data_IF_981626138419
#
_entry.id   IF_981626138419
#
_cell.length_a   1.000
_cell.length_b   1.000
_cell.length_c   1.000
_cell.angle_alpha   90.00
_cell.angle_beta   90.00
_cell.angle_gamma   90.00
#
_symmetry.space_group_name_H-M   'P 1'
#
loop_
_entity.id
_entity.type
_entity.pdbx_description
1 polymer ?
#
# COMPACT_ATOMS: atom_id res chain seq x y z
N UNK A 1 14.68 -6.93 20.88
CA UNK A 1 13.68 -6.53 19.84
C UNK A 1 12.85 -7.40 19.23
N UNK A 2 11.76 -7.88 19.41
CA UNK A 2 10.46 -8.64 18.50
C UNK A 2 11.12 -8.30 16.95
N UNK A 3 10.59 -9.01 16.08
CA UNK A 3 10.88 -9.19 14.53
C UNK A 3 9.58 -8.07 14.33
N UNK A 4 9.54 -7.00 12.81
CA UNK A 4 8.68 -6.28 13.05
C UNK A 4 7.99 -6.69 11.42
N UNK A 5 7.03 -7.30 11.20
CA UNK A 5 6.68 -7.99 9.91
C UNK A 5 5.87 -6.98 9.07
N UNK A 6 5.77 -6.28 7.75
CA UNK A 6 5.10 -5.59 7.21
C UNK A 6 4.73 -6.57 6.02
N UNK A 7 3.29 -6.72 6.12
CA UNK A 7 2.77 -7.56 4.21
C UNK A 7 2.21 -6.47 3.33
N UNK A 8 2.69 -6.05 2.36
CA UNK A 8 1.79 -5.02 1.50
C UNK A 8 1.21 -6.05 0.17
N UNK A 9 -0.05 -5.99 0.33
CA UNK A 9 -0.62 -6.94 -0.78
C UNK A 9 -1.31 -5.51 -2.09
N UNK A 10 -1.11 -5.81 -3.29
CA UNK A 10 -1.75 -5.80 -4.22
C UNK A 10 -2.76 -6.49 -5.21
N UNK A 11 -3.80 -6.09 -4.85
CA UNK A 11 -4.48 -6.46 -6.35
C UNK A 11 -5.34 -5.95 -6.64
N UNK A 12 -5.46 -6.38 -8.67
CA UNK A 12 -5.95 -5.56 -9.52
C UNK A 12 -7.01 -6.05 -10.58
N UNK A 13 -7.82 -5.44 -11.45
CA UNK A 13 -8.26 -6.26 -12.67
C UNK A 13 -8.11 -5.19 -13.30
N UNK A 14 -7.75 -5.50 -14.60
CA UNK A 14 -7.32 -4.72 -15.73
C UNK A 14 -8.26 -3.92 -16.75
N UNK A 15 -8.33 -2.38 -15.86
CA UNK A 15 -9.21 -1.18 -16.83
C UNK A 15 -10.56 -1.06 -15.56
N UNK A 16 -10.55 -2.58 -14.29
CA UNK A 16 -11.23 -2.83 -13.71
C UNK A 16 -11.31 -1.69 -12.36
N UNK A 17 -9.93 -2.43 -11.46
CA UNK A 17 -10.30 -2.10 -9.91
C UNK A 17 -8.28 -2.39 -9.50
N UNK A 18 -8.41 -1.35 -8.67
CA UNK A 18 -6.97 -1.46 -7.85
C UNK A 18 -7.51 -1.71 -6.46
N UNK A 19 -6.72 -2.07 -5.42
CA UNK A 19 -6.62 -2.29 -3.96
C UNK A 19 -5.21 -2.23 -3.49
N UNK A 20 -4.44 -1.43 -2.72
CA UNK A 20 -3.57 -2.09 -2.18
C UNK A 20 -4.39 -1.91 -0.16
N UNK A 21 -3.74 -3.10 0.03
CA UNK A 21 -3.78 -3.30 1.79
C UNK A 21 -2.24 -3.47 1.67
N UNK A 22 -2.83 -3.40 3.28
CA UNK A 22 -0.90 -3.84 4.30
C UNK A 22 -1.65 -4.84 5.67
N UNK A 23 -0.71 -5.24 5.90
CA UNK A 23 -0.70 -6.22 7.06
C UNK A 23 0.63 -5.97 7.80
N UNK A 24 0.28 -5.52 9.56
CA UNK A 24 1.68 -5.59 10.51
C UNK A 24 1.33 -6.90 11.10
N UNK A 25 2.71 -7.46 11.21
CA UNK A 25 2.59 -9.05 11.96
C UNK A 25 1.09 -9.77 11.92
N UNK A 26 0.94 -10.58 13.11
CA UNK A 26 -0.56 -11.27 13.26
C UNK A 26 -1.71 -9.89 13.54
N UNK A 27 -1.60 -8.59 13.08
CA UNK A 27 -2.66 -7.42 12.79
C UNK A 27 -3.76 -7.45 11.64
N UNK A 28 -4.53 -6.60 11.59
CA UNK A 28 -5.52 -6.36 10.82
C UNK A 28 -5.06 -6.57 9.59
N UNK A 29 -5.88 -6.65 8.52
CA UNK A 29 -5.54 -5.89 7.49
C UNK A 29 -6.66 -4.89 7.31
N UNK A 30 -5.47 -3.49 6.72
CA UNK A 30 -5.84 -2.66 6.58
C UNK A 30 -6.14 -2.34 5.07
N UNK A 31 -7.15 -1.63 4.51
CA UNK A 31 -6.98 -0.77 3.27
C UNK A 31 -6.85 0.25 3.21
N UNK A 32 -5.65 0.58 2.26
CA UNK A 32 -5.15 1.94 1.76
C UNK A 32 -5.46 2.37 1.04
N UNK A 33 -5.53 2.11 -0.18
CA UNK A 33 -6.57 2.04 -1.15
C UNK A 33 -7.34 1.40 -1.90
N UNK A 34 -8.58 1.52 -2.09
CA UNK A 34 -9.27 0.60 -2.96
C UNK A 34 -10.25 2.02 -3.85
N UNK A 35 -10.33 1.23 -5.20
CA UNK A 35 -10.90 1.70 -6.21
C UNK A 35 -11.55 0.62 -7.46
N UNK A 36 -13.10 0.90 -7.13
CA UNK A 36 -13.59 0.57 -8.18
C UNK A 36 -13.95 1.38 -9.45
N UNK A 37 -13.73 1.20 -10.55
CA UNK A 37 -13.96 2.26 -11.46
C UNK A 37 -14.04 1.47 -13.23
N UNK A 38 -14.98 1.52 -13.56
CA UNK A 38 -15.47 0.49 -14.50
C UNK A 38 -14.91 1.14 -15.85
N UNK A 39 -13.93 1.25 -16.41
CA UNK A 39 -13.12 1.43 -17.59
C UNK A 39 -12.41 2.71 -17.73
N UNK A 40 -12.32 3.72 -16.28
CA UNK A 40 -11.44 4.77 -16.40
C UNK A 40 -10.65 4.93 -15.45
N UNK A 41 -10.33 3.90 -14.74
CA UNK A 41 -9.22 3.93 -13.93
C UNK A 41 -8.04 4.39 -14.27
N UNK A 42 -7.80 4.26 -15.35
CA UNK A 42 -6.15 4.75 -16.63
C UNK A 42 -6.21 6.31 -16.13
N UNK A 43 -7.51 7.19 -16.02
CA UNK A 43 -7.62 8.62 -15.58
C UNK A 43 -6.64 8.86 -14.00
N UNK A 44 -7.12 7.97 -13.48
CA UNK A 44 -7.24 8.52 -12.19
C UNK A 44 -5.63 7.68 -11.44
N UNK A 45 -4.86 6.82 -12.16
CA UNK A 45 -4.07 5.83 -11.87
C UNK A 45 -2.63 6.76 -11.87
N UNK A 46 -2.59 8.27 -11.69
CA UNK A 46 -1.28 9.06 -11.76
C UNK A 46 -1.95 9.36 -10.02
N UNK A 47 -2.58 9.61 -9.58
CA UNK A 47 -3.15 9.68 -8.11
C UNK A 47 -3.00 8.61 -7.49
N UNK A 48 -3.50 7.52 -8.12
CA UNK A 48 -3.41 5.86 -7.19
C UNK A 48 -1.51 5.89 -7.08
N UNK A 49 -0.85 5.73 -8.10
CA UNK A 49 0.60 5.46 -8.24
C UNK A 49 1.06 6.12 -6.94
N UNK A 50 0.47 7.75 -6.69
CA UNK A 50 1.38 9.17 -6.31
C UNK A 50 1.06 8.50 -4.68
N UNK A 51 -0.52 7.81 -4.03
CA UNK A 51 -0.38 7.60 -2.77
C UNK A 51 0.10 6.14 -2.61
N UNK A 52 0.56 5.31 -3.30
CA UNK A 52 1.23 3.95 -3.15
C UNK A 52 2.76 4.05 -3.05
N UNK A 53 3.44 5.37 -3.94
CA UNK A 53 4.91 5.46 -3.67
C UNK A 53 5.04 6.26 -2.17
N UNK A 54 3.56 6.73 -1.90
CA UNK A 54 4.35 7.93 -0.65
C UNK A 54 4.04 6.40 0.82
N UNK A 55 3.12 6.02 0.53
CA UNK A 55 2.62 4.48 1.56
C UNK A 55 4.44 3.96 1.61
N UNK A 56 4.96 3.61 0.86
CA UNK A 56 5.42 2.48 0.72
C UNK A 56 7.65 3.13 1.11
N UNK A 57 7.53 4.79 0.97
CA UNK A 57 8.23 5.31 1.32
C UNK A 57 7.98 6.03 3.00
N UNK A 58 6.89 5.64 3.51
CA UNK A 58 6.43 6.09 4.91
C UNK A 58 6.78 4.88 5.48
N UNK A 59 6.66 3.67 5.16
CA UNK A 59 7.37 2.43 5.83
C UNK A 59 8.85 2.02 5.65
N UNK A 60 9.74 2.81 4.66
CA UNK A 60 11.35 2.70 4.60
C UNK A 60 11.54 3.80 5.33
N UNK A 61 11.09 5.07 5.68
CA UNK A 61 11.39 5.88 6.31
C UNK A 61 11.34 5.62 7.85
N UNK A 62 10.28 4.75 8.52
CA UNK A 62 9.66 3.97 9.97
C UNK A 62 11.15 2.99 9.99
N UNK A 63 11.17 2.01 8.90
CA UNK A 63 12.24 1.03 9.07
C UNK A 63 14.06 1.67 9.21
N UNK A 64 14.01 2.68 8.37
CA UNK A 64 15.35 3.55 8.88
C UNK A 64 15.56 4.53 10.29
N UNK A 65 14.55 4.44 11.01
CA UNK A 65 14.47 5.21 12.04
C UNK A 65 14.65 4.15 13.15
N UNK A 66 14.22 3.24 12.95
CA UNK A 66 13.77 2.22 13.89
C UNK A 66 15.33 1.34 13.79
N UNK A 67 16.07 1.41 12.74
CA UNK A 67 16.93 1.05 12.32
C UNK A 67 18.31 1.72 13.59
N UNK A 68 18.34 3.03 13.37
CA UNK A 68 18.93 3.98 13.85
C UNK A 68 19.27 4.21 15.19
N UNK A 69 18.08 3.51 15.61
CA UNK A 69 18.16 3.72 17.10
C UNK A 69 18.71 2.40 17.71
#
# INVERSE_FOLDING_TARGET
MALIEIEIMLKWENGVSFEMTEKEDDGAVVSIIKVEENANIASIWPHIREVCKAQIEGYLNRVGDEMKS
#
